data_IF_955139466187
#
_entry.id   IF_955139466187
#
_cell.length_a   1.000
_cell.length_b   1.000
_cell.length_c   1.000
_cell.angle_alpha   90.00
_cell.angle_beta   90.00
_cell.angle_gamma   90.00
#
_symmetry.space_group_name_H-M   'P 1'
#
loop_
_entity.id
_entity.type
_entity.pdbx_description
1 polymer ?
#
# COMPACT_ATOMS: atom_id res chain seq x y z
N UNK A 1 3.34 12.00 25.42
CA UNK A 1 2.77 10.94 24.24
C UNK A 1 2.36 11.17 23.13
N UNK A 2 1.47 12.15 23.06
CA UNK A 2 0.31 12.55 21.91
C UNK A 2 1.12 12.66 20.55
N UNK A 3 2.26 13.57 20.97
CA UNK A 3 3.47 13.59 19.22
C UNK A 3 3.94 12.75 18.46
N UNK A 4 4.51 11.21 19.64
CA UNK A 4 4.70 9.98 18.77
C UNK A 4 3.50 9.60 17.76
N UNK A 5 2.20 9.24 18.02
CA UNK A 5 1.40 8.91 17.28
C UNK A 5 1.29 10.17 16.05
N UNK A 6 1.37 11.31 16.50
CA UNK A 6 1.52 12.33 15.21
C UNK A 6 2.98 12.18 13.83
N UNK A 7 3.65 11.78 14.32
CA UNK A 7 4.67 11.55 13.73
C UNK A 7 4.45 10.23 13.29
N UNK A 8 3.91 8.94 13.51
CA UNK A 8 3.83 8.00 12.99
C UNK A 8 2.92 7.88 11.43
N UNK A 9 1.70 9.11 11.93
CA UNK A 9 0.95 9.46 11.14
C UNK A 9 2.15 10.98 9.32
N UNK A 10 2.87 11.05 9.86
CA UNK A 10 4.00 11.81 9.18
C UNK A 10 4.32 10.57 7.99
N UNK A 11 4.94 10.89 6.96
CA UNK A 11 5.63 10.75 5.89
C UNK A 11 7.39 10.86 6.42
N UNK A 12 7.37 11.42 7.06
CA UNK A 12 8.83 12.28 8.03
C UNK A 12 9.26 11.08 8.79
N UNK A 13 10.67 10.47 8.63
CA UNK A 13 11.19 9.61 9.67
C UNK A 13 11.52 8.43 9.47
N UNK A 14 11.93 7.82 10.95
CA UNK A 14 12.65 5.81 9.88
C UNK A 14 11.94 5.67 11.71
N UNK A 15 11.60 4.24 11.63
CA UNK A 15 11.18 3.33 12.35
C UNK A 15 11.32 2.12 12.68
N UNK A 16 12.20 2.40 14.01
CA UNK A 16 12.69 0.74 14.52
C UNK A 16 11.75 -0.51 14.25
N UNK A 17 12.30 -1.71 14.36
CA UNK A 17 11.57 -3.06 13.83
C UNK A 17 10.46 -3.21 14.61
N UNK A 18 11.16 -3.52 16.09
CA UNK A 18 9.95 -3.28 17.67
C UNK A 18 8.74 -2.18 17.12
N UNK A 19 9.18 -1.61 16.99
CA UNK A 19 8.18 -0.40 16.55
C UNK A 19 6.96 -0.56 15.61
N UNK A 20 7.62 -0.91 14.32
CA UNK A 20 6.51 -1.21 13.59
C UNK A 20 5.99 -2.34 13.70
N UNK A 21 6.97 -3.51 14.24
CA UNK A 21 6.28 -4.97 14.51
C UNK A 21 5.04 -4.84 15.62
N UNK A 22 5.33 -3.80 16.85
CA UNK A 22 3.89 -3.66 17.46
C UNK A 22 2.99 -2.70 17.11
N UNK A 23 3.33 -2.08 16.30
CA UNK A 23 2.09 -0.79 16.09
C UNK A 23 1.83 -1.21 15.08
N UNK A 24 2.10 -2.34 13.40
CA UNK A 24 1.51 -2.64 12.64
C UNK A 24 0.86 -4.18 13.10
N UNK A 25 1.23 -4.73 14.18
CA UNK A 25 0.15 -5.96 15.09
C UNK A 25 -1.17 -5.25 15.15
N UNK A 26 -0.53 -4.31 16.42
CA UNK A 26 -2.10 -3.40 17.01
C UNK A 26 -2.76 -2.86 16.17
N UNK A 27 -2.40 -2.29 14.83
CA UNK A 27 -3.33 -1.58 13.54
C UNK A 27 -4.09 -2.90 13.24
N UNK A 28 -3.70 -4.22 12.54
CA UNK A 28 -4.03 -5.24 12.27
C UNK A 28 -5.42 -5.62 13.18
N UNK A 29 -4.57 -5.65 14.77
CA UNK A 29 -6.02 -6.60 15.43
C UNK A 29 -6.67 -5.48 15.43
N UNK A 30 -6.57 -4.07 15.78
CA UNK A 30 -7.76 -3.29 15.80
C UNK A 30 -8.68 -3.17 14.98
N UNK A 31 -8.08 -3.39 13.57
CA UNK A 31 -8.98 -3.00 12.13
C UNK A 31 -9.66 -4.58 12.44
N UNK A 32 -9.31 -5.39 12.41
CA UNK A 32 -9.96 -7.28 12.86
C UNK A 32 -11.02 -6.48 13.29
N UNK A 33 -10.90 -6.41 15.08
CA UNK A 33 -12.27 -6.20 15.76
C UNK A 33 -13.12 -5.05 15.40
N UNK A 34 -12.53 -3.72 14.76
CA UNK A 34 -13.71 -2.76 13.70
C UNK A 34 -14.51 -3.57 13.62
N UNK A 35 -13.54 -3.62 12.20
CA UNK A 35 -14.85 -5.10 11.20
C UNK A 35 -15.76 -5.67 11.47
N UNK A 36 -15.13 -6.46 12.48
CA UNK A 36 -15.96 -7.43 13.24
C UNK A 36 -17.19 -6.93 14.02
N UNK A 37 -16.93 -5.43 14.23
CA UNK A 37 -17.81 -4.91 15.37
C UNK A 37 -18.83 -4.00 14.34
N UNK A 38 -18.37 -3.60 13.44
CA UNK A 38 -19.27 -2.77 12.81
C UNK A 38 -19.89 -3.51 11.85
N UNK A 39 -19.80 -5.10 11.17
CA UNK A 39 -20.41 -6.24 10.42
C UNK A 39 -21.51 -6.35 11.64
N UNK A 40 -20.98 -7.02 12.60
CA UNK A 40 -22.24 -7.40 13.52
C UNK A 40 -23.71 -6.62 13.86
N UNK A 41 -22.60 -5.22 14.88
CA UNK A 41 -23.57 -4.04 14.92
C UNK A 41 -24.45 -3.54 14.33
N UNK A 42 -23.93 -3.45 12.81
CA UNK A 42 -24.59 -1.98 12.15
C UNK A 42 -25.54 -2.69 11.16
N UNK A 43 -24.83 -4.07 10.81
CA UNK A 43 -25.03 -4.71 9.50
C UNK A 43 -25.74 -6.09 9.79
N UNK A 44 -26.03 -6.50 10.87
CA UNK A 44 -26.14 -7.86 11.63
C UNK A 44 -25.16 -8.91 10.94
N UNK A 45 -24.22 -8.93 10.10
CA UNK A 45 -23.34 -10.07 9.60
C UNK A 45 -22.48 -10.59 10.08
N UNK A 46 -22.21 -11.84 10.47
CA UNK A 46 -21.21 -12.51 10.99
C UNK A 46 -20.01 -12.54 9.56
N UNK A 47 -18.70 -12.06 10.71
CA UNK A 47 -17.84 -11.27 9.86
C UNK A 47 -16.41 -12.32 10.60
N UNK A 48 -15.76 -13.08 9.15
CA UNK A 48 -14.68 -14.18 9.80
C UNK A 48 -13.22 -13.64 8.84
N UNK A 49 -12.58 -14.57 9.96
CA UNK A 49 -11.34 -14.01 8.72
C UNK A 49 -11.33 -14.78 7.25
N UNK A 50 -11.93 -15.84 7.17
CA UNK A 50 -12.49 -16.27 5.63
C UNK A 50 -13.29 -15.21 4.90
N UNK A 51 -13.85 -14.42 5.42
CA UNK A 51 -14.81 -13.85 4.84
C UNK A 51 -13.93 -12.58 3.78
N UNK A 52 -13.17 -12.45 4.02
CA UNK A 52 -12.30 -11.22 3.59
C UNK A 52 -11.38 -12.22 2.17
N UNK A 53 -11.07 -13.53 1.77
CA UNK A 53 -11.04 -14.30 0.85
C UNK A 53 -12.44 -14.81 0.02
N UNK A 54 -13.47 -15.31 0.65
CA UNK A 54 -14.70 -15.22 -0.07
C UNK A 54 -14.61 -13.93 -1.17
N UNK A 55 -14.90 -14.14 -2.43
CA UNK A 55 -15.08 -13.15 -3.56
C UNK A 55 -16.27 -12.51 -3.30
N UNK A 56 -16.78 -11.12 -3.03
CA UNK A 56 -17.78 -10.49 -3.08
C UNK A 56 -18.86 -11.12 -4.07
N UNK A 57 -19.68 -12.25 -4.15
CA UNK A 57 -20.26 -12.53 -4.88
C UNK A 57 -19.43 -12.61 -6.76
N UNK A 58 -19.48 -14.10 -7.49
CA UNK A 58 -18.71 -14.14 -8.22
C UNK A 58 -19.42 -13.46 -9.74
N UNK A 59 -20.64 -13.24 -9.39
CA UNK A 59 -21.59 -13.15 -10.16
C UNK A 59 -22.14 -11.32 -9.80
N UNK A 60 -22.01 -10.63 -8.96
CA UNK A 60 -22.39 -8.93 -8.49
C UNK A 60 -22.38 -8.06 -9.86
N UNK A 61 -22.71 -8.56 -10.43
CA UNK A 61 -22.56 -6.80 -11.92
C UNK A 61 -23.12 -5.77 -11.32
N UNK A 62 -22.28 -4.66 -11.12
CA UNK A 62 -22.73 -3.69 -10.21
C UNK A 62 -24.07 -3.03 -10.18
N UNK A 63 -24.80 -3.48 -11.24
CA UNK A 63 -26.23 -3.43 -11.29
C UNK A 63 -27.29 -3.47 -10.10
N UNK A 64 -26.58 -5.13 -10.02
CA UNK A 64 -27.82 -6.38 -8.67
C UNK A 64 -27.28 -6.22 -7.50
N UNK A 65 -26.55 -5.27 -6.96
CA UNK A 65 -26.35 -5.46 -5.49
C UNK A 65 -27.02 -4.92 -4.33
N UNK A 66 -27.84 -5.63 -4.03
CA UNK A 66 -28.53 -4.94 -3.12
C UNK A 66 -28.21 -3.40 -2.01
N UNK A 67 -28.85 -2.86 -2.09
CA UNK A 67 -28.65 -1.16 -1.48
C UNK A 67 -28.28 -1.55 -0.08
N UNK A 68 -28.35 -2.48 0.77
CA UNK A 68 -27.39 -2.92 1.93
C UNK A 68 -26.55 -3.26 1.86
N UNK A 69 -25.88 -4.04 0.62
CA UNK A 69 -24.46 -4.35 0.63
C UNK A 69 -23.42 -3.48 0.40
N UNK A 70 -24.28 -2.59 -0.58
CA UNK A 70 -23.77 -1.46 -1.26
C UNK A 70 -22.82 -0.66 -0.15
N UNK A 71 -23.93 -0.29 1.19
CA UNK A 71 -23.69 0.41 2.25
C UNK A 71 -22.63 -0.59 3.14
N UNK A 72 -22.81 -1.54 3.31
CA UNK A 72 -21.20 -2.11 4.06
C UNK A 72 -20.02 -2.33 3.79
N UNK A 73 -20.25 -2.07 2.30
CA UNK A 73 -18.84 -2.08 1.84
C UNK A 73 -18.36 -0.61 1.52
N UNK A 74 -18.84 0.08 1.63
CA UNK A 74 -18.28 1.88 1.47
C UNK A 74 -18.44 1.99 2.99
N UNK A 75 -18.90 1.20 3.85
CA UNK A 75 -18.54 1.87 5.48
C UNK A 75 -17.28 0.62 5.30
N UNK A 76 -17.44 -0.02 5.14
CA UNK A 76 -16.24 -0.88 5.76
C UNK A 76 -14.43 -0.32 5.22
N UNK A 77 -14.86 0.29 3.74
CA UNK A 77 -13.66 0.90 2.97
C UNK A 77 -13.62 1.94 3.43
N UNK A 78 -14.24 3.01 3.91
CA UNK A 78 -13.92 4.18 4.95
C UNK A 78 -13.66 4.15 5.97
N UNK A 79 -13.70 3.12 6.65
CA UNK A 79 -13.00 2.37 7.68
C UNK A 79 -11.80 2.12 7.87
N UNK A 80 -11.46 1.64 6.59
CA UNK A 80 -10.46 1.00 5.92
C UNK A 80 -9.05 2.07 5.39
N UNK A 81 -9.56 2.80 5.20
CA UNK A 81 -8.53 4.38 4.79
C UNK A 81 -7.75 4.66 5.58
N UNK A 82 -8.07 5.07 6.88
CA UNK A 82 -7.04 5.42 7.89
C UNK A 82 -5.85 4.49 8.23
N UNK A 83 -5.94 2.65 8.32
CA UNK A 83 -5.47 1.93 8.30
C UNK A 83 -4.36 1.46 7.38
N UNK A 84 -4.98 1.94 5.79
CA UNK A 84 -4.10 1.81 4.63
C UNK A 84 -3.10 2.74 4.86
N UNK A 85 -3.78 4.35 4.97
CA UNK A 85 -2.79 5.10 5.54
C UNK A 85 -1.32 4.71 6.39
N UNK A 86 -1.75 4.56 8.22
CA UNK A 86 -0.59 3.44 8.72
C UNK A 86 0.07 2.60 8.42
N UNK A 87 -0.73 1.90 7.36
CA UNK A 87 0.22 0.85 7.05
C UNK A 87 1.27 1.17 5.75
N UNK A 88 0.74 1.72 4.85
CA UNK A 88 1.91 2.46 4.03
C UNK A 88 2.72 3.25 4.79
N UNK A 89 2.22 4.20 5.55
CA UNK A 89 3.36 5.23 5.76
C UNK A 89 4.84 4.26 6.88
N UNK A 90 4.01 2.92 8.05
CA UNK A 90 5.01 2.49 8.53
C UNK A 90 6.00 2.00 7.59
N UNK A 91 5.32 1.37 6.61
CA UNK A 91 5.83 0.50 5.51
C UNK A 91 7.53 1.64 4.77
N UNK A 92 6.74 2.41 4.51
CA UNK A 92 7.67 3.96 4.11
C UNK A 92 8.60 3.93 4.63
N UNK A 93 8.55 4.14 6.20
CA UNK A 93 9.38 5.00 7.17
C UNK A 93 10.49 2.95 7.47
N UNK A 94 10.03 2.16 7.59
CA UNK A 94 10.78 1.34 7.89
C UNK A 94 11.43 0.60 6.36
N UNK A 95 11.40 0.65 5.40
CA UNK A 95 12.12 0.40 3.98
C UNK A 95 13.50 1.86 4.11
N UNK A 96 12.73 2.86 4.81
CA UNK A 96 13.67 3.68 4.79
C UNK A 96 15.31 3.80 5.99
N UNK A 97 14.71 3.08 6.90
CA UNK A 97 15.10 2.31 7.74
C UNK A 97 16.27 1.25 7.71
N UNK A 98 15.81 0.68 6.60
CA UNK A 98 16.08 -0.91 6.03
C UNK A 98 17.44 -0.53 4.78
N UNK A 99 17.09 0.94 4.74
CA UNK A 99 18.29 1.20 3.48
C UNK A 99 17.28 0.41 2.56
N UNK A 100 16.27 0.38 2.05
CA UNK A 100 15.55 -0.30 0.89
C UNK A 100 14.90 0.41 0.15
N UNK A 101 14.78 0.26 -1.85
CA UNK A 101 14.24 1.05 -2.35
C UNK A 101 12.18 1.54 -2.18
N UNK A 102 12.16 2.26 -2.30
CA UNK A 102 10.60 2.70 -1.49
C UNK A 102 9.56 2.41 -2.73
N UNK A 103 9.72 1.97 -3.83
CA UNK A 103 8.74 1.36 -4.51
C UNK A 103 8.01 0.04 -4.14
N UNK A 104 8.72 -0.68 -3.19
CA UNK A 104 8.60 -2.06 -2.60
C UNK A 104 7.05 -1.79 -1.87
N UNK A 105 6.72 -0.53 -1.33
CA UNK A 105 5.48 -0.07 -0.68
C UNK A 105 4.49 -0.52 -1.18
N UNK A 106 4.67 -0.86 -2.61
CA UNK A 106 3.33 -1.36 -3.53
C UNK A 106 3.10 -2.85 -3.24
N UNK A 107 4.15 -3.46 -2.83
CA UNK A 107 3.79 -4.77 -2.20
C UNK A 107 2.65 -4.66 -0.89
N UNK A 108 2.74 -3.72 -0.42
CA UNK A 108 1.21 -3.47 0.59
C UNK A 108 0.29 -3.98 0.08
N UNK A 109 -0.23 -3.34 -1.11
CA UNK A 109 -1.44 -3.81 -1.44
C UNK A 109 -2.05 -4.86 -1.78
N UNK A 110 -0.50 -6.00 -1.60
CA UNK A 110 -0.79 -7.55 -2.75
C UNK A 110 -1.12 -8.29 -1.56
N UNK A 111 -2.58 -8.98 -0.87
CA UNK A 111 -2.84 -9.03 0.83
C UNK A 111 -1.77 -10.31 1.07
N UNK A 112 -1.36 -10.84 0.13
CA UNK A 112 -0.27 -12.02 0.67
C UNK A 112 0.58 -12.00 0.81
N UNK A 113 0.87 -11.27 -0.31
CA UNK A 113 2.93 -10.69 -0.01
C UNK A 113 2.53 -9.61 0.81
N UNK A 114 1.90 -8.50 0.96
CA UNK A 114 1.89 -7.93 2.08
C UNK A 114 2.55 -8.44 3.63
N UNK A 115 1.60 -9.66 4.15
CA UNK A 115 1.78 -10.13 5.11
C UNK A 115 3.34 -10.68 5.44
N UNK A 116 3.84 -11.82 3.97
CA UNK A 116 5.10 -12.29 4.41
C UNK A 116 5.72 -10.34 4.00
N UNK A 117 5.66 -9.66 3.24
CA UNK A 117 6.72 -8.47 3.49
C UNK A 117 6.73 -7.73 5.03
N UNK A 118 5.59 -7.87 5.62
CA UNK A 118 5.40 -7.29 6.98
C UNK A 118 6.42 -7.67 8.05
N UNK A 119 5.95 -9.22 7.59
CA UNK A 119 7.01 -10.49 8.47
C UNK A 119 8.63 -10.01 7.78
N UNK A 120 9.00 -9.74 6.57
CA UNK A 120 10.24 -9.68 6.47
C UNK A 120 10.76 -8.03 6.88
N UNK A 121 9.85 -7.49 6.76
CA UNK A 121 10.55 -6.24 7.14
C UNK A 121 10.45 -6.07 8.60
N UNK A 122 10.04 -7.18 9.61
CA UNK A 122 10.18 -7.18 10.93
C UNK A 122 11.58 -7.40 11.35
N UNK A 123 11.92 -8.88 10.46
CA UNK A 123 13.41 -9.33 10.83
C UNK A 123 14.25 -8.62 10.28
N UNK A 124 14.27 -8.03 9.49
CA UNK A 124 15.30 -6.79 9.39
C UNK A 124 15.62 -6.20 9.94
N UNK A 125 17.17 -5.97 10.13
CA UNK A 125 17.98 -5.05 11.37
C UNK A 125 17.53 -3.57 10.61
N UNK A 126 17.94 -2.89 11.29
CA UNK A 126 18.35 -1.51 11.65
C UNK A 126 19.44 -1.18 11.11
N UNK A 127 19.75 -0.37 9.97
CA UNK A 127 21.35 -0.08 8.97
C UNK A 127 21.94 1.29 9.96
N UNK A 128 22.72 0.96 10.75
CA UNK A 128 23.00 2.13 11.71
C UNK A 128 24.32 2.92 11.40
N UNK A 129 24.54 2.44 10.23
CA UNK A 129 26.16 2.84 9.57
C UNK A 129 25.90 3.60 8.43
N UNK A 130 25.63 5.10 8.06
CA UNK A 130 25.72 5.71 6.69
C UNK A 130 24.56 6.50 6.73
N UNK A 131 24.03 7.29 7.54
CA UNK A 131 23.16 8.29 7.27
C UNK A 131 23.80 9.07 6.17
N UNK A 132 22.65 9.99 5.45
CA UNK A 132 22.94 10.64 3.98
C UNK A 132 23.37 9.77 3.17
N UNK A 133 22.96 8.54 2.59
CA UNK A 133 22.79 8.54 0.98
C UNK A 133 21.38 8.56 1.17
N UNK A 134 20.72 9.03 0.94
CA UNK A 134 19.17 9.32 0.69
C UNK A 134 18.40 7.98 0.37
N UNK A 135 17.07 7.86 0.95
CA UNK A 135 16.69 6.56 0.36
C UNK A 135 15.89 6.73 -0.55
N UNK A 136 17.11 6.18 -2.02
CA UNK A 136 17.18 6.01 -2.86
C UNK A 136 16.00 5.70 -3.65
N UNK A 137 15.08 6.43 -4.22
CA UNK A 137 13.67 5.27 -4.83
C UNK A 137 13.30 4.84 -6.08
N UNK A 138 14.83 4.18 -5.82
CA UNK A 138 15.27 2.75 -6.90
C UNK A 138 16.24 2.43 -6.45
N UNK A 139 16.35 0.76 -6.74
CA UNK A 139 17.53 0.19 -6.79
C UNK A 139 18.80 0.56 -7.00
N UNK A 140 20.20 0.79 -7.38
CA UNK A 140 21.48 1.17 -7.96
C UNK A 140 21.67 0.62 -8.76
N UNK A 141 20.68 0.76 -10.05
CA UNK A 141 20.61 0.01 -11.18
C UNK A 141 21.60 0.79 -12.35
N UNK A 142 22.39 0.56 -12.75
CA UNK A 142 22.75 0.94 -14.21
C UNK A 142 22.17 1.40 -15.15
N UNK A 143 21.21 0.07 -14.88
CA UNK A 143 20.68 0.20 -16.50
C UNK A 143 19.71 1.43 -16.63
N UNK A 144 18.59 1.99 -15.08
CA UNK A 144 17.91 3.02 -15.18
C UNK A 144 18.13 4.32 -15.62
N UNK A 145 19.75 4.37 -14.71
CA UNK A 145 20.28 5.67 -15.41
C UNK A 145 20.52 6.05 -17.14
N UNK A 146 20.49 5.09 -17.86
CA UNK A 146 20.99 5.20 -19.18
C UNK A 146 19.33 5.30 -19.95
N UNK A 147 18.57 5.27 -18.63
CA UNK A 147 16.81 5.39 -19.78
C UNK A 147 16.38 6.58 -19.40
N UNK A 148 16.49 7.12 -17.96
CA UNK A 148 15.83 8.19 -17.74
C UNK A 148 16.53 9.49 -18.03
N UNK A 149 16.04 10.25 -18.80
CA UNK A 149 16.73 11.50 -18.98
C UNK A 149 16.86 12.47 -18.15
N UNK A 150 17.81 13.36 -18.09
CA UNK A 150 17.91 14.04 -16.97
C UNK A 150 17.44 15.48 -16.96
N UNK A 151 17.28 16.15 -18.27
CA UNK A 151 16.17 16.76 -18.45
C UNK A 151 14.70 16.87 -17.83
N UNK A 152 14.27 17.84 -17.07
CA UNK A 152 12.67 17.59 -16.90
C UNK A 152 12.28 17.33 -17.22
N UNK A 153 11.55 17.86 -18.62
CA UNK A 153 10.88 17.35 -19.40
C UNK A 153 10.84 16.49 -19.84
N UNK A 154 12.14 15.53 -20.27
CA UNK A 154 12.34 13.94 -20.52
C UNK A 154 12.12 13.08 -19.42
N UNK A 155 12.59 13.60 -18.32
CA UNK A 155 11.87 12.56 -16.94
C UNK A 155 10.51 12.91 -16.86
N UNK A 156 9.94 13.88 -17.17
CA UNK A 156 8.18 14.08 -16.92
C UNK A 156 7.86 12.95 -18.06
N UNK A 157 8.10 13.00 -19.31
CA UNK A 157 7.45 12.09 -20.23
C UNK A 157 7.91 10.90 -20.34
N UNK A 158 9.10 10.46 -19.37
CA UNK A 158 9.48 9.08 -19.26
C UNK A 158 8.72 8.34 -17.79
N UNK A 159 8.48 9.30 -17.09
CA UNK A 159 7.01 9.02 -16.20
C UNK A 159 5.79 9.02 -16.49
N UNK A 160 5.25 9.60 -17.54
CA UNK A 160 4.32 9.28 -17.87
C UNK A 160 4.11 8.06 -18.67
N UNK A 161 5.00 7.69 -19.55
CA UNK A 161 5.04 6.64 -20.26
C UNK A 161 4.90 5.05 -19.54
N UNK A 162 6.20 5.37 -18.26
CA UNK A 162 6.26 4.05 -17.41
C UNK A 162 4.84 3.99 -16.51
N UNK A 163 4.39 5.09 -16.00
CA UNK A 163 3.19 4.96 -15.38
C UNK A 163 1.99 4.77 -16.26
N UNK A 164 2.01 5.13 -17.24
CA UNK A 164 0.67 4.23 -18.14
C UNK A 164 1.23 2.86 -18.40
N UNK A 165 1.98 2.55 -18.43
CA UNK A 165 2.33 1.03 -18.92
C UNK A 165 2.81 -0.08 -17.25
N UNK A 166 2.75 0.34 -16.41
CA UNK A 166 1.96 -0.25 -15.02
C UNK A 166 1.14 0.04 -14.71
N UNK A 167 0.49 0.79 -14.81
CA UNK A 167 -1.39 0.79 -14.55
C UNK A 167 -1.79 -0.25 -15.89
N UNK A 168 -1.55 -0.03 -16.77
CA UNK A 168 -2.14 -1.20 -17.81
C UNK A 168 -1.41 -2.41 -17.53
N UNK A 169 -0.55 -2.74 -17.13
CA UNK A 169 -0.37 -3.98 -16.65
C UNK A 169 -0.92 -3.95 -15.35
N UNK A 170 -1.11 -3.36 -14.10
CA UNK A 170 -1.72 -3.92 -13.28
C UNK A 170 -3.21 -3.79 -13.25
N UNK A 171 -4.15 -3.25 -14.37
CA UNK A 171 -5.13 -3.64 -15.11
C UNK A 171 -5.74 -4.92 -15.70
N UNK A 172 -4.39 -5.21 -16.65
CA UNK A 172 -4.97 -6.39 -17.14
C UNK A 172 -4.18 -7.49 -15.91
N UNK A 173 -3.60 -7.66 -14.74
CA UNK A 173 -3.84 -8.47 -13.64
C UNK A 173 -4.54 -8.46 -13.00
N UNK A 174 -5.12 -7.52 -12.40
CA UNK A 174 -6.61 -7.65 -11.62
C UNK A 174 -7.61 -7.65 -12.65
N UNK A 175 -8.32 -7.30 -13.81
CA UNK A 175 -8.64 -7.69 -14.26
C UNK A 175 -8.96 -8.98 -15.12
N UNK A 176 -7.89 -9.66 -15.84
CA UNK A 176 -8.18 -11.37 -15.83
C UNK A 176 -7.97 -12.35 -15.32
N UNK A 177 -6.65 -11.83 -14.94
CA UNK A 177 -5.71 -12.96 -14.16
C UNK A 177 -6.52 -13.56 -12.35
N UNK A 178 -6.41 -12.01 -11.65
CA UNK A 178 -7.42 -12.24 -10.37
C UNK A 178 -8.76 -12.22 -10.72
N UNK A 179 -9.50 -12.10 -11.68
CA UNK A 179 -10.63 -11.92 -11.91
C UNK A 179 -11.38 -11.32 -11.36
N UNK A 180 -10.66 -10.48 -9.81
CA UNK A 180 -11.17 -9.51 -8.89
C UNK A 180 -11.54 -8.19 -9.86
N UNK A 181 -12.97 -7.76 -10.15
CA UNK A 181 -13.07 -6.42 -10.04
C UNK A 181 -13.45 -5.67 -8.79
N UNK A 182 -12.07 -5.87 -8.30
CA UNK A 182 -12.11 -5.67 -6.78
C UNK A 182 -11.31 -4.49 -5.96
N UNK A 183 -11.35 -4.00 -5.22
CA UNK A 183 -11.03 -2.44 -4.51
C UNK A 183 -9.24 -2.36 -4.88
N UNK A 184 -8.61 -3.33 -4.70
CA UNK A 184 -7.09 -3.46 -5.46
C UNK A 184 -7.37 -2.38 -6.57
N UNK A 185 -8.14 -2.33 -7.50
CA UNK A 185 -8.23 -1.79 -9.19
C UNK A 185 -8.32 -0.14 -8.84
N UNK A 186 -9.43 0.09 -7.48
CA UNK A 186 -9.90 1.42 -7.29
C UNK A 186 -9.05 2.41 -6.41
N UNK A 187 -7.98 1.89 -5.66
CA UNK A 187 -7.62 1.64 -4.48
C UNK A 187 -6.31 1.99 -4.58
N UNK A 188 -5.31 1.16 -4.85
CA UNK A 188 -4.27 0.21 -5.17
C UNK A 188 -3.63 0.95 -5.85
N UNK A 189 -4.85 0.82 -7.47
CA UNK A 189 -4.10 1.45 -8.78
C UNK A 189 -3.76 2.82 -8.86
N UNK A 190 -4.83 3.89 -7.65
CA UNK A 190 -4.41 5.19 -8.27
C UNK A 190 -2.98 5.99 -7.44
N UNK A 191 -3.11 4.65 -6.30
CA UNK A 191 -1.60 5.10 -5.45
C UNK A 191 -0.73 4.82 -5.89
N UNK A 192 -0.57 3.74 -6.24
CA UNK A 192 0.91 3.45 -7.12
C UNK A 192 1.16 4.50 -8.11
N UNK A 193 0.18 4.63 -9.26
CA UNK A 193 0.26 5.50 -9.90
C UNK A 193 0.69 7.05 -9.77
N UNK A 194 0.21 7.24 -8.44
CA UNK A 194 0.87 8.69 -7.95
C UNK A 194 2.16 8.28 -7.13
N UNK A 195 2.40 7.27 -6.62
CA UNK A 195 3.67 6.94 -6.34
C UNK A 195 4.85 7.29 -7.14
N UNK A 196 4.39 6.38 -7.77
CA UNK A 196 5.28 6.18 -9.12
C UNK A 196 5.63 7.28 -9.73
N UNK A 197 4.30 7.79 -10.45
CA UNK A 197 5.00 9.31 -10.68
C UNK A 197 5.96 9.86 -10.44
N UNK A 198 5.46 10.27 -9.47
CA UNK A 198 6.30 10.71 -7.89
C UNK A 198 7.73 10.31 -7.86
N UNK A 199 7.85 8.97 -7.92
CA UNK A 199 9.43 8.74 -7.82
C UNK A 199 10.04 8.20 -9.11
N UNK A 200 9.35 8.45 -10.02
CA UNK A 200 10.33 8.39 -11.48
C UNK A 200 10.55 10.16 -12.06
N UNK A 201 10.11 11.38 -11.50
CA UNK A 201 10.34 12.10 -11.35
C UNK A 201 11.43 12.77 -10.77
N UNK A 202 11.43 12.34 -9.29
CA UNK A 202 12.35 12.55 -8.36
C UNK A 202 14.01 11.36 -8.62
N UNK A 203 13.87 10.98 -9.82
CA UNK A 203 14.87 10.07 -9.85
C UNK A 203 16.11 10.98 -9.80
N UNK A 204 16.03 12.08 -10.38
CA UNK A 204 17.60 12.83 -10.81
C UNK A 204 18.07 13.70 -9.75
N UNK A 205 16.62 14.36 -8.76
CA UNK A 205 16.90 15.37 -7.98
C UNK A 205 17.39 14.64 -6.37
#
# INVERSE_FOLDING_TARGET
MANRFVEMWRWQGTIDRKKHAVTGCTAFVLKYFLDKFVAFAVFGRSWFLWSYWQPLEPNARANTIHPDTRAFVVTLLVLALPFIWLGATLTVQRLRDAGKPLWLVVLFFVPVINLLFFLLLCTMGSHSAGARREAMPWPETRMLDRWIPRGAIGAAAVSIVLTIAIGFMFTVLGAEVLRSYGWELYVALPFCLGLFSVLVYGYHE
#
